data_IF_512901072920
#
_entry.id   IF_512901072920
#
_cell.length_a   1.000
_cell.length_b   1.000
_cell.length_c   1.000
_cell.angle_alpha   90.00
_cell.angle_beta   90.00
_cell.angle_gamma   90.00
#
_symmetry.space_group_name_H-M   'P 1'
#
loop_
_entity.id
_entity.type
_entity.pdbx_description
1 polymer ?
#
# COMPACT_ATOMS: atom_id res chain seq x y z
N UNK A 1 -33.36 17.07 20.05
CA UNK A 1 -32.07 16.36 19.94
C UNK A 1 -31.33 17.98 19.46
N UNK A 2 -29.95 18.40 20.05
CA UNK A 2 -29.18 17.38 21.07
C UNK A 2 -27.57 16.66 21.18
N UNK A 3 -27.51 16.79 19.28
CA UNK A 3 -26.22 16.30 18.76
C UNK A 3 -24.87 16.25 19.39
N UNK A 4 -25.68 17.67 19.74
CA UNK A 4 -23.74 18.74 19.80
C UNK A 4 -23.25 18.24 21.46
N UNK A 5 -23.86 17.82 22.44
CA UNK A 5 -23.26 17.59 23.80
C UNK A 5 -22.52 16.02 23.73
N UNK A 6 -22.95 15.46 22.84
CA UNK A 6 -22.33 13.60 22.70
C UNK A 6 -20.96 13.81 22.28
N UNK A 7 -20.77 14.57 21.51
CA UNK A 7 -19.32 14.29 20.53
C UNK A 7 -18.43 14.78 21.51
N UNK A 8 -18.58 16.36 22.30
CA UNK A 8 -17.88 16.61 23.11
C UNK A 8 -16.99 16.05 24.35
N UNK A 9 -18.36 14.55 24.92
CA UNK A 9 -17.72 13.60 26.15
C UNK A 9 -17.21 12.73 25.31
N UNK A 10 -17.49 12.44 24.38
CA UNK A 10 -16.35 11.05 23.00
C UNK A 10 -15.33 11.47 23.23
N UNK A 11 -14.92 13.01 23.37
CA UNK A 11 -13.38 13.20 22.49
C UNK A 11 -12.95 13.50 24.40
N UNK A 12 -13.47 13.47 25.53
CA UNK A 12 -13.13 13.99 26.48
C UNK A 12 -12.07 12.20 27.44
N UNK A 13 -12.84 11.55 26.88
CA UNK A 13 -12.29 9.65 27.40
C UNK A 13 -11.42 9.20 26.22
N UNK A 14 -11.27 9.12 25.11
CA UNK A 14 -10.59 8.41 24.45
C UNK A 14 -8.83 8.75 24.53
N UNK A 15 -8.24 7.33 25.45
CA UNK A 15 -6.74 7.92 25.85
C UNK A 15 -5.80 8.26 24.57
N UNK A 16 -4.55 9.18 24.21
CA UNK A 16 -3.91 9.68 23.65
C UNK A 16 -3.53 8.76 22.18
N UNK A 17 -3.13 7.35 22.87
CA UNK A 17 -2.59 6.41 22.27
C UNK A 17 -4.03 6.27 20.94
N UNK A 18 -5.40 6.37 21.19
CA UNK A 18 -6.51 5.79 20.43
C UNK A 18 -6.41 7.63 19.30
N UNK A 19 -6.30 8.22 20.20
CA UNK A 19 -5.98 9.36 18.92
C UNK A 19 -5.50 9.45 18.01
N UNK A 20 -3.89 9.02 18.21
CA UNK A 20 -3.08 8.71 17.43
C UNK A 20 -3.33 7.81 15.86
N UNK A 21 -3.90 6.29 16.78
CA UNK A 21 -4.30 5.68 15.87
C UNK A 21 -5.41 6.17 14.39
N UNK A 22 -6.66 6.71 15.39
CA UNK A 22 -7.36 7.03 14.53
C UNK A 22 -7.30 8.03 13.49
N UNK A 23 -6.80 9.18 13.66
CA UNK A 23 -5.38 9.98 13.14
C UNK A 23 -4.63 9.13 11.67
N UNK A 24 -3.89 8.37 12.43
CA UNK A 24 -3.10 7.61 11.38
C UNK A 24 -4.37 6.93 10.40
N UNK A 25 -5.02 6.18 10.68
CA UNK A 25 -6.32 5.40 10.25
C UNK A 25 -6.72 6.65 8.94
N UNK A 26 -7.24 7.57 9.65
CA UNK A 26 -7.94 8.38 8.68
C UNK A 26 -6.92 9.17 6.98
N UNK A 27 -5.76 8.80 7.62
CA UNK A 27 -4.84 9.25 6.54
C UNK A 27 -4.52 8.11 5.91
N UNK A 28 -4.77 6.79 5.99
CA UNK A 28 -4.58 5.21 5.47
C UNK A 28 -5.41 5.38 4.34
N UNK A 29 -5.90 5.85 3.66
CA UNK A 29 -7.21 5.97 2.79
C UNK A 29 -6.75 7.35 1.80
N UNK A 30 -5.11 6.82 1.59
CA UNK A 30 -4.58 7.74 0.45
C UNK A 30 -5.50 7.57 -0.97
N UNK A 31 -5.92 8.81 -1.32
CA UNK A 31 -6.25 9.00 -2.95
C UNK A 31 -4.89 8.96 -3.63
N UNK A 32 -4.63 8.14 -4.92
CA UNK A 32 -3.45 8.20 -5.73
C UNK A 32 -4.01 9.44 -6.67
N UNK A 33 -3.60 10.77 -6.70
CA UNK A 33 -4.39 11.52 -7.69
C UNK A 33 -3.81 11.03 -9.35
N UNK A 34 -2.49 10.62 -9.59
CA UNK A 34 -2.02 10.39 -10.57
C UNK A 34 -3.13 9.21 -11.29
N UNK A 35 -3.65 8.24 -10.55
CA UNK A 35 -4.84 7.04 -10.84
C UNK A 35 -6.08 8.09 -10.95
N UNK A 36 -6.69 8.60 -9.48
CA UNK A 36 -7.90 8.94 -10.04
C UNK A 36 -8.26 10.19 -10.77
N UNK A 37 -7.64 10.80 -10.95
CA UNK A 37 -7.99 11.80 -11.92
C UNK A 37 -7.68 11.92 -13.41
N UNK A 38 -7.29 10.43 -13.69
CA UNK A 38 -7.34 9.99 -14.70
C UNK A 38 -8.62 9.42 -15.26
N UNK A 39 -9.45 9.14 -14.47
CA UNK A 39 -10.69 8.41 -14.53
C UNK A 39 -11.80 9.84 -15.42
N UNK A 40 -12.03 9.71 -16.60
CA UNK A 40 -12.94 10.43 -17.53
C UNK A 40 -14.47 10.80 -15.94
N UNK A 41 -15.41 11.37 -16.23
CA UNK A 41 -16.44 11.97 -15.21
C UNK A 41 -17.82 11.28 -15.72
N UNK A 42 -17.48 10.52 -16.98
CA UNK A 42 -18.46 9.47 -17.71
C UNK A 42 -18.42 8.06 -16.99
N UNK A 43 -16.80 7.89 -16.56
CA UNK A 43 -16.65 5.96 -16.19
C UNK A 43 -16.75 6.54 -14.76
N UNK A 44 -16.88 7.56 -13.83
CA UNK A 44 -17.48 7.40 -12.40
C UNK A 44 -18.55 6.47 -11.76
N UNK A 45 -18.58 5.83 -11.34
CA UNK A 45 -19.49 4.96 -10.78
C UNK A 45 -20.51 4.32 -11.81
N UNK A 46 -19.75 4.03 -12.84
CA UNK A 46 -20.68 2.98 -14.06
C UNK A 46 -20.15 1.69 -13.60
N UNK A 47 -21.14 1.21 -13.84
CA UNK A 47 -20.76 -0.70 -14.03
C UNK A 47 -19.41 -1.21 -14.30
N UNK A 48 -18.79 -1.75 -13.70
CA UNK A 48 -17.53 -2.39 -14.36
C UNK A 48 -17.83 -3.56 -15.44
N UNK A 49 -17.19 -3.31 -16.57
CA UNK A 49 -17.51 -4.21 -17.65
C UNK A 49 -17.39 -5.81 -17.22
N UNK A 50 -17.92 -6.52 -18.72
CA UNK A 50 -18.42 -7.68 -18.58
C UNK A 50 -16.49 -8.25 -18.78
N UNK A 51 -16.31 -9.63 -17.84
CA UNK A 51 -14.95 -10.14 -17.98
C UNK A 51 -15.07 -10.79 -18.26
N UNK A 52 -13.48 -10.54 -19.81
CA UNK A 52 -13.32 -11.39 -20.80
C UNK A 52 -12.28 -12.48 -20.64
N UNK A 53 -12.11 -13.84 -21.13
CA UNK A 53 -11.14 -15.02 -20.59
C UNK A 53 -9.57 -14.63 -20.91
N UNK A 54 -8.75 -14.24 -19.85
CA UNK A 54 -7.78 -13.92 -19.74
C UNK A 54 -6.81 -14.32 -21.22
N UNK A 55 -6.68 -15.84 -21.48
CA UNK A 55 -6.12 -16.57 -22.31
C UNK A 55 -6.58 -16.29 -23.80
N UNK A 56 -7.94 -15.51 -24.25
CA UNK A 56 -8.34 -14.97 -25.26
C UNK A 56 -7.66 -13.19 -25.41
N UNK A 57 -7.20 -12.70 -24.77
CA UNK A 57 -7.27 -11.37 -24.58
C UNK A 57 -6.11 -10.64 -24.39
N UNK A 58 -5.21 -11.50 -23.46
CA UNK A 58 -3.57 -11.20 -23.63
C UNK A 58 -3.11 -11.78 -24.70
N UNK A 59 -1.74 -10.82 -24.88
CA UNK A 59 -0.75 -10.86 -26.14
C UNK A 59 0.02 -11.93 -25.10
N UNK A 60 0.59 -12.73 -25.93
CA UNK A 60 1.90 -13.77 -25.61
C UNK A 60 3.19 -13.08 -25.31
N UNK A 61 2.98 -12.58 -23.94
CA UNK A 61 4.52 -11.57 -22.89
C UNK A 61 5.14 -13.49 -22.48
N UNK A 62 6.89 -13.45 -22.76
CA UNK A 62 7.37 -13.75 -21.70
C UNK A 62 6.68 -14.08 -20.45
N UNK A 63 6.86 -15.75 -19.94
CA UNK A 63 6.31 -15.66 -18.51
C UNK A 63 7.30 -14.93 -17.22
N UNK A 64 6.28 -13.96 -16.67
CA UNK A 64 6.80 -13.17 -15.56
C UNK A 64 8.18 -13.78 -14.86
N UNK A 65 8.33 -14.82 -14.31
CA UNK A 65 9.72 -15.43 -13.58
C UNK A 65 10.78 -15.80 -14.54
N UNK A 66 10.66 -15.34 -16.09
CA UNK A 66 11.98 -15.08 -16.84
C UNK A 66 12.53 -13.42 -16.46
N UNK A 67 11.51 -12.38 -16.71
CA UNK A 67 11.36 -10.70 -16.75
C UNK A 67 12.10 -10.65 -15.68
N UNK A 68 11.39 -11.20 -14.32
CA UNK A 68 12.02 -10.98 -13.26
C UNK A 68 13.19 -11.30 -12.64
N UNK A 69 13.70 -12.31 -13.15
CA UNK A 69 15.33 -12.81 -12.65
C UNK A 69 16.29 -12.01 -12.97
N UNK A 70 16.57 -10.92 -13.60
CA UNK A 70 17.37 -9.84 -13.45
C UNK A 70 17.24 -8.56 -12.22
N UNK A 71 15.99 -8.84 -11.79
CA UNK A 71 15.37 -8.15 -10.43
C UNK A 71 15.77 -8.52 -9.42
N UNK A 72 15.24 -10.10 -8.96
CA UNK A 72 15.33 -11.22 -8.41
C UNK A 72 17.01 -10.92 -8.22
N UNK A 73 18.42 -10.98 -8.84
CA UNK A 73 19.48 -11.38 -8.67
C UNK A 73 20.25 -10.14 -8.11
N UNK A 74 19.37 -8.75 -8.94
CA UNK A 74 19.40 -7.34 -8.24
C UNK A 74 19.15 -7.68 -6.51
N UNK A 75 18.31 -8.08 -6.03
CA UNK A 75 17.94 -7.87 -4.78
C UNK A 75 18.50 -8.93 -3.73
N UNK A 76 19.07 -10.45 -4.00
CA UNK A 76 19.38 -11.16 -3.47
C UNK A 76 21.15 -10.23 -3.50
N UNK A 77 21.50 -9.80 -3.82
CA UNK A 77 23.04 -9.35 -4.09
C UNK A 77 23.11 -7.98 -3.27
N UNK A 78 21.68 -7.21 -2.70
CA UNK A 78 21.55 -6.02 -2.18
C UNK A 78 21.40 -6.94 -0.86
N UNK A 79 20.92 -8.31 -0.25
CA UNK A 79 20.45 -8.27 0.53
C UNK A 79 21.43 -9.43 1.14
N UNK A 80 22.61 -10.23 0.67
CA UNK A 80 23.78 -10.44 0.80
C UNK A 80 24.76 -9.13 1.43
N UNK A 81 24.36 -8.24 0.92
CA UNK A 81 25.39 -7.14 1.45
C UNK A 81 25.18 -6.45 2.83
N UNK A 82 23.52 -5.91 2.79
CA UNK A 82 23.10 -5.97 3.99
C UNK A 82 22.93 -6.42 5.47
N UNK A 83 23.22 -8.24 5.05
CA UNK A 83 23.20 -9.05 6.05
C UNK A 83 24.88 -8.83 6.49
N UNK A 84 25.95 -8.88 5.78
CA UNK A 84 27.42 -8.91 5.86
C UNK A 84 27.51 -7.53 6.84
N UNK A 85 26.69 -6.64 6.69
CA UNK A 85 27.15 -5.16 7.41
C UNK A 85 26.05 -5.33 9.00
N UNK A 86 25.67 -6.07 9.20
CA UNK A 86 24.39 -6.47 10.17
C UNK A 86 25.69 -7.58 10.87
N UNK A 87 26.26 -8.42 10.36
CA UNK A 87 27.16 -9.52 10.71
C UNK A 87 28.15 -8.97 11.36
N UNK A 88 28.97 -7.67 10.83
CA UNK A 88 30.02 -7.02 11.07
C UNK A 88 29.73 -6.22 12.33
N UNK A 89 28.73 -5.31 11.65
CA UNK A 89 28.03 -4.48 13.25
C UNK A 89 28.01 -5.09 14.95
N UNK A 90 27.85 -6.71 14.41
CA UNK A 90 27.17 -7.74 15.48
C UNK A 90 28.27 -8.37 16.23
N UNK A 91 29.19 -8.47 15.35
CA UNK A 91 30.64 -8.94 15.62
C UNK A 91 31.80 -7.75 16.49
N UNK A 92 30.88 -6.40 16.17
CA UNK A 92 31.89 -4.71 16.62
C UNK A 92 31.16 -4.64 18.16
N UNK A 93 30.12 -5.19 18.18
CA UNK A 93 29.35 -4.98 19.46
C UNK A 93 29.71 -5.54 20.64
N UNK A 94 30.03 -5.35 21.90
CA UNK A 94 30.45 -6.28 22.76
C UNK A 94 29.66 -6.68 23.52
#
# INVERSE_FOLDING_TARGET
>A
MQPTHQFRRLIATVPPSCAVIGLAVATACVRVPELEDRLTPDLRGTAYPDLIPLDSALATSPAPAKESQPIEQSLEARAARLQARADALRNAQP
#
